data_IF_243940871723
#
_entry.id   IF_243940871723
#
_cell.length_a   1.000
_cell.length_b   1.000
_cell.length_c   1.000
_cell.angle_alpha   90.00
_cell.angle_beta   90.00
_cell.angle_gamma   90.00
#
_symmetry.space_group_name_H-M   'P 1'
#
loop_
_entity.id
_entity.type
_entity.pdbx_description
1 polymer ?
#
# COMPACT_ATOMS: atom_id res chain seq x y z
N UNK A 1 5.10 0.90 -11.75
CA UNK A 1 3.82 1.96 -11.71
C UNK A 1 2.29 1.40 -12.28
N UNK A 2 2.59 1.03 -14.05
CA UNK A 2 1.20 0.79 -14.77
C UNK A 2 0.40 -0.44 -14.13
N UNK A 3 1.38 -1.75 -14.19
CA UNK A 3 0.32 -2.51 -13.14
C UNK A 3 -0.33 -2.30 -12.03
N UNK A 4 0.56 -1.51 -10.99
CA UNK A 4 -0.40 -1.13 -9.80
C UNK A 4 -1.62 -0.26 -10.57
N UNK A 5 -1.80 0.52 -11.05
CA UNK A 5 -2.51 1.40 -11.04
C UNK A 5 -4.06 0.41 -12.28
N UNK A 6 -3.42 -0.55 -12.61
CA UNK A 6 -4.16 -1.55 -13.44
C UNK A 6 -5.43 -2.35 -12.24
N UNK A 7 -4.28 -2.91 -11.32
CA UNK A 7 -4.94 -3.82 -10.74
C UNK A 7 -5.12 -3.65 -9.49
N UNK A 8 -4.46 -2.18 -8.60
CA UNK A 8 -5.06 -1.60 -7.49
C UNK A 8 -6.89 -1.90 -7.31
N UNK A 9 -7.03 -0.73 -8.53
CA UNK A 9 -8.84 -0.38 -8.35
C UNK A 9 -9.48 -1.64 -8.34
N UNK A 10 -9.22 -2.86 -8.95
CA UNK A 10 -9.80 -4.00 -8.69
C UNK A 10 -9.56 -5.15 -8.01
N UNK A 11 -8.57 -4.74 -6.82
CA UNK A 11 -8.32 -5.28 -5.55
C UNK A 11 -9.08 -4.57 -4.65
N UNK A 12 -9.44 -3.24 -4.65
CA UNK A 12 -9.93 -2.41 -3.55
C UNK A 12 -11.66 -2.48 -4.03
N UNK A 13 -12.24 -2.71 -5.82
CA UNK A 13 -13.65 -3.20 -5.65
C UNK A 13 -13.74 -4.20 -5.26
N UNK A 14 -13.52 -5.55 -4.86
CA UNK A 14 -13.61 -6.57 -4.14
C UNK A 14 -13.50 -6.63 -2.74
N UNK A 15 -12.30 -5.88 -2.11
CA UNK A 15 -12.35 -5.32 -0.83
C UNK A 15 -14.06 -4.85 -0.35
N UNK A 16 -14.24 -3.80 -0.96
CA UNK A 16 -15.65 -3.62 -0.43
C UNK A 16 -15.13 -2.06 0.31
N UNK A 17 -16.22 -1.89 1.28
CA UNK A 17 -16.22 -0.83 1.70
C UNK A 17 -15.50 -0.79 3.13
N UNK A 18 -14.18 -0.33 3.79
CA UNK A 18 -13.92 -0.66 4.68
C UNK A 18 -14.41 0.92 5.82
N UNK A 19 -13.26 1.03 6.96
CA UNK A 19 -13.53 2.40 7.86
C UNK A 19 -11.75 2.71 7.82
N UNK A 20 -10.98 2.04 7.90
CA UNK A 20 -9.91 2.38 7.88
C UNK A 20 -8.86 1.88 7.25
N UNK A 21 -8.26 2.67 6.35
CA UNK A 21 -7.22 2.33 5.05
C UNK A 21 -5.66 2.66 5.16
N UNK A 22 -4.77 1.74 6.02
CA UNK A 22 -3.02 2.50 6.29
C UNK A 22 -2.55 2.15 4.45
N UNK A 23 -1.62 3.27 3.99
CA UNK A 23 -1.22 2.84 3.00
C UNK A 23 0.40 3.01 3.45
N UNK A 24 1.22 1.77 3.71
CA UNK A 24 2.67 1.97 4.58
C UNK A 24 3.66 1.97 3.48
N UNK A 25 4.29 2.88 3.82
CA UNK A 25 5.44 3.16 3.00
C UNK A 25 5.13 4.08 1.12
N UNK A 26 3.81 4.77 1.80
CA UNK A 26 3.46 5.30 0.12
C UNK A 26 4.26 6.17 -0.53
N UNK A 27 5.64 6.64 0.31
CA UNK A 27 6.20 7.40 -0.62
C UNK A 27 5.78 8.61 -1.08
N UNK A 28 6.00 9.16 -1.92
CA UNK A 28 5.34 10.93 -2.25
C UNK A 28 4.82 10.73 -3.49
N UNK A 29 3.58 8.97 -2.68
CA UNK A 29 2.64 8.55 -3.63
C UNK A 29 1.11 9.36 -3.37
N UNK A 30 -0.06 8.91 -4.31
CA UNK A 30 -1.49 9.12 -3.92
C UNK A 30 -2.20 8.29 -3.96
N UNK A 31 -1.45 7.14 -5.16
CA UNK A 31 -2.51 6.40 -6.04
C UNK A 31 -3.43 5.15 -5.28
N UNK A 32 -3.13 4.86 -4.19
CA UNK A 32 -3.45 4.00 -2.87
C UNK A 32 -4.89 4.72 -2.33
N UNK A 33 -4.29 6.16 -1.86
CA UNK A 33 -5.56 6.96 -1.24
C UNK A 33 -6.68 7.25 -2.78
N UNK A 34 -6.28 7.51 -3.41
CA UNK A 34 -7.39 7.39 -4.56
C UNK A 34 -8.01 6.77 -5.21
N UNK A 35 -7.54 5.40 -4.85
CA UNK A 35 -8.10 4.40 -5.31
C UNK A 35 -9.02 3.66 -4.46
N UNK A 36 -8.68 4.06 -3.36
CA UNK A 36 -9.78 4.03 -1.87
C UNK A 36 -10.54 4.81 -1.60
N UNK A 37 -10.62 6.14 -1.62
CA UNK A 37 -11.95 7.12 -1.75
C UNK A 37 -12.77 7.15 -1.77
N UNK A 38 -13.83 6.30 -2.38
CA UNK A 38 -14.99 5.50 -2.53
C UNK A 38 -15.35 4.34 -1.72
N UNK A 39 -14.10 3.95 -1.17
CA UNK A 39 -14.08 2.17 -0.55
C UNK A 39 -14.26 2.74 1.24
N UNK A 40 -12.92 3.93 1.50
CA UNK A 40 -12.65 4.05 3.10
C UNK A 40 -13.23 5.02 3.36
N UNK A 41 -13.70 5.20 4.75
CA UNK A 41 -13.98 6.49 5.49
C UNK A 41 -13.11 7.10 5.77
N UNK A 42 -11.92 6.31 6.36
CA UNK A 42 -10.45 7.29 6.82
C UNK A 42 -9.21 6.59 6.37
N UNK A 43 -8.68 7.11 5.69
CA UNK A 43 -7.13 7.22 4.76
C UNK A 43 -5.81 7.31 5.79
N UNK A 44 -5.36 6.74 6.08
CA UNK A 44 -3.68 6.99 6.51
C UNK A 44 -2.73 6.87 5.53
N UNK A 45 -1.85 7.83 5.86
CA UNK A 45 -0.38 7.41 5.12
C UNK A 45 1.17 7.75 6.36
N UNK A 46 2.03 6.80 5.66
CA UNK A 46 2.58 6.63 6.27
C UNK A 46 4.10 6.44 5.35
N UNK A 47 5.53 6.76 5.84
CA UNK A 47 6.40 7.02 5.07
C UNK A 47 8.05 7.00 5.63
N UNK A 48 8.36 6.36 5.25
CA UNK A 48 10.19 6.26 6.56
C UNK A 48 10.84 7.45 5.95
N UNK A 49 10.89 8.24 4.76
CA UNK A 49 11.56 9.18 4.48
C UNK A 49 10.80 10.58 4.63
N UNK A 50 11.53 11.63 5.45
CA UNK A 50 10.91 13.17 5.84
C UNK A 50 10.53 13.54 4.58
N UNK A 51 11.47 13.51 3.40
CA UNK A 51 11.32 14.42 1.94
C UNK A 51 9.83 13.72 1.58
N UNK A 52 9.72 12.47 1.63
CA UNK A 52 8.49 11.71 1.02
C UNK A 52 6.98 11.93 1.68
N UNK A 53 7.02 12.13 3.25
CA UNK A 53 6.09 12.68 3.83
C UNK A 53 5.78 14.42 3.71
N UNK A 54 6.94 14.89 3.59
CA UNK A 54 6.92 16.79 2.99
C UNK A 54 6.10 16.37 1.88
N UNK A 55 6.30 15.55 0.57
CA UNK A 55 5.35 15.92 -0.90
C UNK A 55 4.01 15.24 -0.79
N UNK A 56 4.00 14.30 0.36
CA UNK A 56 2.37 14.19 0.82
C UNK A 56 1.45 15.17 1.22
N UNK A 57 2.53 15.80 2.23
CA UNK A 57 1.59 17.27 3.03
C UNK A 57 1.32 18.41 1.89
N UNK A 58 2.21 18.81 1.13
CA UNK A 58 2.05 19.51 0.02
C UNK A 58 1.16 19.01 -1.01
N UNK A 59 0.48 18.16 -1.08
CA UNK A 59 0.02 17.69 -1.77
C UNK A 59 -1.35 17.55 -1.33
N UNK A 60 -1.54 17.46 0.15
CA UNK A 60 -2.74 17.58 0.89
C UNK A 60 -3.11 18.72 0.68
N UNK A 61 -2.06 19.99 1.11
CA UNK A 61 -3.02 21.31 1.51
C UNK A 61 -2.51 21.66 -0.14
N UNK A 62 -2.37 21.29 -1.49
CA UNK A 62 -2.78 21.48 -2.83
C UNK A 62 -1.54 22.34 -2.93
N UNK A 63 -0.54 22.31 -2.33
CA UNK A 63 0.77 23.11 -2.77
C UNK A 63 2.15 22.03 -3.67
N UNK A 64 1.32 21.19 -3.69
CA UNK A 64 2.79 20.03 -4.59
C UNK A 64 2.21 20.51 -6.24
N UNK A 65 3.75 20.39 -6.60
CA UNK A 65 3.87 20.92 -7.85
C UNK A 65 3.63 19.28 -9.13
N UNK A 66 3.90 18.03 -8.25
CA UNK A 66 3.36 17.05 -9.83
C UNK A 66 2.15 17.07 -10.39
N UNK A 67 2.21 16.56 -11.04
CA UNK A 67 1.01 16.70 -11.98
C UNK A 67 0.24 15.13 -11.47
N UNK A 68 -0.47 14.88 -10.89
CA UNK A 68 -1.17 13.40 -10.68
C UNK A 68 -1.91 13.11 -11.72
N UNK A 69 -2.15 14.11 -12.60
CA UNK A 69 -3.40 13.75 -13.41
C UNK A 69 -3.43 12.45 -14.52
N UNK A 70 -2.21 11.80 -15.17
CA UNK A 70 -2.14 10.73 -15.71
C UNK A 70 -2.07 9.48 -15.10
N UNK A 71 -1.58 9.59 -13.85
CA UNK A 71 -2.08 8.46 -13.12
C UNK A 71 -3.45 7.93 -12.26
N UNK A 72 -3.96 9.34 -12.02
CA UNK A 72 -5.18 9.22 -11.77
C UNK A 72 -6.43 9.12 -12.79
N UNK A 73 -6.23 9.14 -13.64
CA UNK A 73 -6.82 8.87 -15.12
C UNK A 73 -6.78 7.73 -15.62
N UNK A 74 -5.79 6.92 -15.32
CA UNK A 74 -5.31 5.42 -15.40
C UNK A 74 -6.75 4.80 -14.29
N UNK A 75 -6.60 5.16 -13.20
CA UNK A 75 -7.47 4.83 -11.80
C UNK A 75 -9.08 4.81 -12.50
N UNK A 76 -9.07 6.47 -12.45
CA UNK A 76 -10.55 6.74 -13.61
C UNK A 76 -11.14 5.22 -14.76
N UNK A 77 -10.27 5.05 -15.18
CA UNK A 77 -10.44 4.17 -16.66
C UNK A 77 -10.80 2.75 -15.66
N UNK A 78 -9.96 2.08 -15.19
CA UNK A 78 -10.06 1.07 -14.39
C UNK A 78 -11.62 1.01 -13.74
N UNK A 79 -11.99 1.90 -13.41
CA UNK A 79 -12.83 2.35 -12.14
C UNK A 79 -14.11 2.35 -12.79
N UNK A 80 -13.95 2.44 -14.80
CA UNK A 80 -14.76 2.67 -15.34
C UNK A 80 -15.86 4.44 -15.37
N UNK A 81 -14.97 5.15 -14.69
CA UNK A 81 -15.31 6.65 -14.23
C UNK A 81 -15.00 7.44 -15.44
N UNK A 82 -15.48 8.43 -15.53
CA UNK A 82 -14.96 9.44 -16.68
C UNK A 82 -13.82 10.53 -16.33
N UNK A 83 -13.24 10.49 -17.33
CA UNK A 83 -11.82 11.41 -17.02
C UNK A 83 -12.33 12.89 -16.39
N UNK A 84 -13.29 13.19 -16.60
CA UNK A 84 -13.93 14.41 -16.03
C UNK A 84 -14.18 14.54 -14.80
N UNK A 85 -14.20 13.35 -13.93
CA UNK A 85 -14.28 13.58 -12.62
C UNK A 85 -13.34 13.50 -11.77
N UNK A 86 -12.20 13.63 -12.76
CA UNK A 86 -11.02 14.04 -11.68
C UNK A 86 -10.41 14.81 -11.01
N UNK A 87 -11.06 15.83 -10.92
CA UNK A 87 -10.85 17.29 -9.91
C UNK A 87 -11.73 16.82 -8.71
N UNK A 88 -12.82 16.20 -8.88
CA UNK A 88 -13.62 15.47 -7.98
C UNK A 88 -12.95 14.57 -6.95
N UNK A 89 -12.25 13.58 -7.81
CA UNK A 89 -11.36 12.53 -7.55
C UNK A 89 -10.61 12.98 -6.48
N UNK A 90 -9.72 13.95 -6.81
CA UNK A 90 -8.75 14.35 -5.71
C UNK A 90 -9.60 15.41 -4.43
N UNK A 91 -10.25 15.64 -5.12
CA UNK A 91 -10.82 16.92 -3.93
C UNK A 91 -11.67 15.43 -3.01
N UNK A 92 -12.07 14.54 -3.06
CA UNK A 92 -12.74 13.24 -1.98
C UNK A 92 -11.36 12.73 -1.32
N UNK A 93 -10.57 12.82 -2.26
CA UNK A 93 -9.39 11.73 -1.72
C UNK A 93 -8.85 12.93 -1.05
N UNK A 94 -8.49 13.64 -0.65
CA UNK A 94 -7.97 14.85 0.03
C UNK A 94 -9.00 14.78 1.47
N UNK A 95 -9.94 14.68 1.09
CA UNK A 95 -11.75 14.60 2.10
C UNK A 95 -10.89 13.26 3.37
N UNK A 96 -10.85 12.12 2.42
CA UNK A 96 -10.47 11.09 3.07
C UNK A 96 -9.00 11.31 4.26
N UNK A 97 -8.27 11.46 3.89
CA UNK A 97 -7.47 11.55 4.26
C UNK A 97 -6.98 12.10 5.94
N UNK A 98 -6.61 11.15 6.48
CA UNK A 98 -6.96 11.87 7.94
C UNK A 98 -5.47 11.65 8.80
N UNK A 99 -4.42 11.49 8.09
CA UNK A 99 -3.13 12.21 8.67
C UNK A 99 -1.96 11.79 8.22
N UNK A 100 -0.61 11.64 8.06
CA UNK A 100 0.56 11.55 7.34
C UNK A 100 1.29 11.26 8.62
N UNK A 101 1.94 10.07 8.68
CA UNK A 101 2.72 9.77 9.68
C UNK A 101 4.07 9.35 9.25
N UNK A 102 5.60 9.12 10.15
CA UNK A 102 6.46 8.36 10.16
C UNK A 102 5.79 7.01 10.43
N UNK A 103 6.80 6.13 9.39
CA UNK A 103 6.95 4.68 9.65
C UNK A 103 8.41 3.81 9.68
N UNK A 104 8.23 3.04 10.01
CA UNK A 104 9.63 2.16 10.22
C UNK A 104 9.05 0.47 10.20
N UNK A 105 9.68 -0.37 9.14
CA UNK A 105 8.74 -1.69 9.21
C UNK A 105 9.68 -2.40 10.53
N UNK A 106 10.98 -2.44 10.71
CA UNK A 106 11.76 -3.28 11.58
C UNK A 106 11.52 -3.19 12.72
N UNK A 107 10.45 -2.02 13.06
CA UNK A 107 10.30 -1.19 14.81
C UNK A 107 8.84 -2.30 15.19
N UNK A 108 8.85 -2.39 16.08
CA UNK A 108 7.04 -2.27 16.75
C UNK A 108 7.15 -1.26 17.81
N UNK A 109 5.93 -0.76 17.57
CA UNK A 109 5.02 -0.38 16.49
C UNK A 109 5.37 0.13 15.54
N UNK A 110 4.83 -0.44 14.07
CA UNK A 110 5.88 -0.07 13.01
C UNK A 110 5.63 1.21 12.23
N UNK A 111 4.35 2.36 13.15
CA UNK A 111 3.88 3.25 12.39
C UNK A 111 3.55 4.57 13.98
N UNK A 112 4.33 5.49 13.84
CA UNK A 112 3.99 6.38 14.56
C UNK A 112 2.55 7.33 14.96
N UNK A 113 1.48 6.71 14.94
CA UNK A 113 0.52 6.89 15.54
C UNK A 113 -0.15 6.55 16.96
N UNK A 114 -1.24 6.99 17.24
CA UNK A 114 -1.91 7.02 18.95
C UNK A 114 -2.20 5.62 18.98
N UNK A 115 -1.91 5.05 20.19
CA UNK A 115 -2.38 3.63 20.47
C UNK A 115 -3.95 3.36 20.26
N UNK A 116 -4.66 4.47 20.23
CA UNK A 116 -6.28 3.71 20.16
C UNK A 116 -6.59 3.36 18.14
N UNK A 117 -5.99 3.74 17.30
CA UNK A 117 -5.26 3.25 16.33
C UNK A 117 -4.93 2.37 16.06
N UNK A 118 -3.70 2.06 16.84
CA UNK A 118 -2.69 1.30 16.26
C UNK A 118 -3.83 -0.68 16.82
N UNK A 119 -3.41 -1.36 15.53
CA UNK A 119 -4.37 -2.76 15.14
C UNK A 119 -5.54 -2.49 14.57
N UNK A 120 -6.25 -1.17 14.43
CA UNK A 120 -7.68 -1.10 14.02
C UNK A 120 -7.97 -0.95 12.92
N UNK A 121 -6.59 -1.15 11.78
CA UNK A 121 -6.97 -0.69 10.53
C UNK A 121 -8.07 -2.28 9.71
N UNK A 122 -8.59 -1.75 9.19
CA UNK A 122 -9.25 -2.82 8.28
C UNK A 122 -8.77 -3.44 7.08
N UNK A 123 -7.79 -2.58 6.44
CA UNK A 123 -7.03 -2.75 4.92
C UNK A 123 -5.72 -2.16 5.40
N UNK A 124 -4.59 -2.97 4.94
CA UNK A 124 -3.10 -2.50 4.79
C UNK A 124 -2.80 -2.65 4.12
N UNK A 125 -2.24 -1.42 3.03
CA UNK A 125 -1.67 -1.39 1.82
C UNK A 125 -0.14 -1.07 1.96
N UNK A 126 0.63 -1.39 1.01
CA UNK A 126 2.43 -1.54 1.14
C UNK A 126 2.80 -1.87 -0.71
N UNK A 127 3.04 -1.14 -0.72
CA UNK A 127 3.72 -1.33 -2.46
C UNK A 127 5.24 -1.15 -2.97
N UNK A 128 5.98 -1.66 -3.19
CA UNK A 128 7.52 -1.53 -3.56
C UNK A 128 8.18 -0.50 -2.52
N UNK A 129 8.02 -1.58 -1.11
CA UNK A 129 8.22 -1.20 0.23
C UNK A 129 9.33 -2.05 0.75
N UNK A 130 8.73 -2.78 1.48
CA UNK A 130 9.35 -4.09 2.09
C UNK A 130 10.65 -4.35 1.06
N UNK A 131 10.63 -5.11 0.31
CA UNK A 131 12.12 -5.31 0.15
C UNK A 131 13.16 -4.52 -0.56
N UNK A 132 12.61 -3.01 -0.60
CA UNK A 132 13.65 -2.46 -0.51
C UNK A 132 14.17 -1.75 0.98
N UNK A 133 13.66 -1.87 2.24
CA UNK A 133 13.65 -2.13 3.71
C UNK A 133 14.75 -3.01 3.90
N UNK A 134 14.77 -4.02 3.54
CA UNK A 134 15.21 -5.07 4.21
C UNK A 134 16.64 -5.60 3.36
N UNK A 135 17.18 -6.30 4.05
CA UNK A 135 18.78 -6.74 3.86
C UNK A 135 18.76 -8.59 3.98
N UNK A 136 17.96 -8.74 4.57
CA UNK A 136 17.74 -10.22 4.79
C UNK A 136 16.30 -10.66 4.74
N UNK A 137 16.16 -12.27 4.55
CA UNK A 137 15.13 -12.83 4.43
C UNK A 137 14.42 -12.54 6.13
N UNK A 138 15.27 -12.83 7.04
CA UNK A 138 14.41 -12.50 8.38
C UNK A 138 13.73 -11.18 8.91
N UNK A 139 14.89 -10.15 7.74
CA UNK A 139 14.41 -8.69 8.54
C UNK A 139 13.04 -8.72 7.58
N UNK A 140 12.96 -8.89 6.36
CA UNK A 140 11.36 -9.14 5.49
C UNK A 140 10.68 -9.48 6.63
N UNK A 141 10.80 -11.21 7.11
CA UNK A 141 9.63 -12.21 7.57
C UNK A 141 9.29 -11.28 8.76
N UNK A 142 10.62 -10.02 9.86
CA UNK A 142 10.07 -9.23 10.85
C UNK A 142 9.13 -8.37 10.34
N UNK A 143 9.55 -7.56 9.80
CA UNK A 143 9.19 -6.27 8.67
C UNK A 143 7.39 -6.81 8.33
N UNK A 144 7.17 -8.01 7.75
CA UNK A 144 5.86 -7.87 7.27
C UNK A 144 4.85 -8.22 8.54
N UNK A 145 5.52 -9.01 9.54
CA UNK A 145 4.80 -9.19 10.79
C UNK A 145 4.50 -8.03 11.62
N UNK A 146 5.51 -7.45 11.93
CA UNK A 146 5.21 -5.49 12.56
C UNK A 146 4.50 -4.82 11.81
N UNK A 147 4.14 -4.71 10.31
CA UNK A 147 3.13 -4.09 9.70
C UNK A 147 2.20 -4.98 9.78
N UNK A 148 1.84 -6.34 9.56
CA UNK A 148 0.98 -6.57 9.79
C UNK A 148 -0.02 -6.61 11.39
N UNK A 149 0.95 -6.21 12.43
CA UNK A 149 0.21 -5.74 13.70
C UNK A 149 -0.70 -4.98 13.62
N UNK A 150 -0.61 -4.03 12.57
CA UNK A 150 -1.24 -2.58 12.72
C UNK A 150 -3.23 -3.04 12.03
N UNK A 151 -3.11 -4.23 10.98
CA UNK A 151 -4.23 -4.39 10.78
C UNK A 151 -5.19 -5.06 11.74
N UNK A 152 -6.75 -5.18 11.64
CA UNK A 152 -7.26 -5.88 12.79
C UNK A 152 -7.69 -7.59 12.28
N UNK A 153 -8.23 -7.93 12.79
CA UNK A 153 -8.20 -9.51 12.87
C UNK A 153 -9.49 -9.29 11.86
N UNK A 154 -9.01 -10.60 10.99
CA UNK A 154 -10.01 -10.43 9.63
C UNK A 154 -9.96 -9.62 8.69
N UNK A 155 -8.84 -8.38 8.81
CA UNK A 155 -8.62 -7.35 8.15
C UNK A 155 -7.88 -8.06 7.00
N UNK A 156 -7.78 -6.95 5.67
CA UNK A 156 -7.08 -7.17 4.48
C UNK A 156 -5.55 -6.67 4.52
N UNK A 157 -4.40 -7.40 3.70
CA UNK A 157 -3.23 -6.79 3.61
C UNK A 157 -2.61 -7.27 2.23
N UNK A 158 -2.85 -5.89 1.48
CA UNK A 158 -2.72 -5.79 0.16
C UNK A 158 -1.19 -5.30 0.18
N UNK A 159 0.05 -6.43 -0.71
CA UNK A 159 1.25 -6.15 -0.42
C UNK A 159 1.48 -6.15 -2.52
N UNK A 160 2.01 -5.36 -2.80
CA UNK A 160 2.73 -5.29 -4.39
C UNK A 160 4.45 -4.81 -3.85
N UNK A 161 5.21 -5.83 -5.36
CA UNK A 161 6.55 -5.79 -5.38
C UNK A 161 7.58 -6.80 -6.27
N UNK A 162 8.68 -6.31 -6.48
CA UNK A 162 9.28 -7.26 -6.83
C UNK A 162 9.94 -8.78 -6.63
N UNK A 163 10.08 -9.27 -7.53
CA UNK A 163 9.75 -10.87 -7.20
C UNK A 163 11.95 -10.81 -8.06
N UNK A 164 12.47 -11.67 -7.51
CA UNK A 164 13.72 -12.13 -7.84
C UNK A 164 14.96 -11.47 -8.57
N UNK A 165 14.77 -9.91 -8.17
CA UNK A 165 15.26 -8.78 -8.09
C UNK A 165 16.10 -8.61 -7.39
N UNK A 166 17.36 -7.99 -8.16
CA UNK A 166 18.11 -7.32 -6.47
C UNK A 166 18.99 -5.58 -6.73
N UNK A 167 18.36 -5.22 -7.57
CA UNK A 167 18.60 -4.01 -8.07
C UNK A 167 17.05 -3.57 -9.16
N UNK A 168 16.49 -1.98 -8.77
CA UNK A 168 15.67 -1.64 -9.16
C UNK A 168 15.81 0.11 -9.52
N UNK A 169 15.40 0.44 -10.65
CA UNK A 169 15.61 1.77 -10.86
C UNK A 169 14.39 2.95 -10.81
N UNK A 170 14.78 3.80 -10.12
CA UNK A 170 13.79 4.99 -9.74
C UNK A 170 14.34 6.07 -10.19
N UNK A 171 13.26 7.12 -11.56
CA UNK A 171 13.86 8.65 -11.79
C UNK A 171 15.38 8.62 -12.18
N UNK A 172 16.16 7.22 -12.72
CA UNK A 172 17.58 7.67 -13.22
C UNK A 172 18.31 7.07 -11.71
N UNK A 173 17.83 6.74 -10.92
CA UNK A 173 18.51 6.21 -9.83
C UNK A 173 18.61 4.85 -9.09
N UNK A 174 19.44 4.19 -9.19
CA UNK A 174 19.32 2.28 -8.97
C UNK A 174 19.20 2.85 -7.04
N UNK A 175 18.56 1.37 -6.94
CA UNK A 175 18.52 0.91 -5.41
C UNK A 175 18.72 -0.22 -5.24
N UNK A 176 19.13 -0.75 -4.28
CA UNK A 176 19.26 -2.29 -4.20
C UNK A 176 17.89 -2.37 -3.84
N UNK A 177 17.38 -3.89 -3.91
CA UNK A 177 16.19 -3.93 -3.44
C UNK A 177 16.70 -5.99 -2.84
N UNK A 178 16.21 -6.90 -1.56
CA UNK A 178 16.35 -8.12 -1.15
C UNK A 178 15.60 -8.81 -2.55
N UNK A 179 16.68 -9.33 -2.83
CA UNK A 179 16.03 -11.25 -3.60
C UNK A 179 15.42 -11.99 -2.73
N UNK A 180 13.85 -11.91 -3.19
CA UNK A 180 12.79 -12.48 -2.48
C UNK A 180 12.38 -13.45 -3.74
N UNK A 181 12.33 -14.77 -3.40
CA UNK A 181 11.35 -15.52 -4.57
C UNK A 181 9.83 -15.40 -4.24
N UNK A 182 9.01 -16.02 -4.82
CA UNK A 182 7.85 -16.19 -4.89
C UNK A 182 7.21 -17.22 -2.94
N UNK A 183 8.02 -18.43 -3.32
CA UNK A 183 8.20 -18.75 -1.94
C UNK A 183 8.32 -18.33 -0.97
N UNK A 184 9.40 -17.77 -0.94
CA UNK A 184 9.73 -17.08 0.10
C UNK A 184 8.76 -15.78 1.08
N UNK A 185 8.08 -15.19 -0.61
CA UNK A 185 6.94 -14.22 -0.28
C UNK A 185 5.72 -14.81 0.56
N UNK A 186 5.48 -15.97 0.07
CA UNK A 186 4.51 -15.93 0.25
C UNK A 186 4.40 -17.47 1.61
N UNK A 187 5.73 -17.76 2.20
CA UNK A 187 5.87 -17.97 3.45
C UNK A 187 5.79 -17.35 4.27
N UNK A 188 6.64 -15.56 4.15
CA UNK A 188 6.04 -14.83 5.35
C UNK A 188 5.21 -14.12 5.78
N UNK A 189 4.31 -14.36 4.64
CA UNK A 189 3.22 -13.93 4.98
C UNK A 189 2.00 -14.59 5.73
N UNK A 190 2.11 -16.09 5.56
CA UNK A 190 1.78 -16.99 6.04
C UNK A 190 2.49 -17.30 7.54
N UNK A 191 3.52 -17.04 8.03
CA UNK A 191 4.43 -16.76 9.17
C UNK A 191 3.76 -15.40 10.34
N UNK A 192 3.04 -14.68 9.29
CA UNK A 192 3.28 -13.22 9.87
C UNK A 192 1.45 -13.53 10.27
N UNK A 193 0.53 -14.82 10.10
CA UNK A 193 -0.46 -14.65 10.08
C UNK A 193 -1.66 -14.20 8.77
N UNK A 194 -1.35 -14.04 7.60
CA UNK A 194 -1.91 -13.90 6.71
C UNK A 194 -1.53 -14.32 5.12
N UNK A 195 -3.08 -14.80 5.32
CA UNK A 195 -3.44 -16.35 4.06
C UNK A 195 -4.49 -15.76 3.34
N UNK A 196 -3.64 -16.22 2.06
CA UNK A 196 -5.08 -16.90 0.54
C UNK A 196 -6.07 -17.27 1.14
N UNK A 197 -6.83 -16.66 1.24
CA UNK A 197 -8.29 -17.32 1.67
C UNK A 197 -8.92 -17.84 -0.20
N UNK A 198 -9.72 -18.76 -0.40
CA UNK A 198 -10.72 -19.54 -1.12
C UNK A 198 -11.70 -18.72 -1.78
N UNK A 199 -11.73 -17.68 -1.73
CA UNK A 199 -12.63 -16.19 -1.47
C UNK A 199 -12.06 -15.34 -2.68
N UNK A 200 -13.79 -14.79 -3.24
CA UNK A 200 -13.07 -13.76 -4.44
C UNK A 200 -12.36 -12.56 -4.24
N UNK A 201 -12.05 -12.49 -2.69
CA UNK A 201 -11.32 -11.18 -2.00
C UNK A 201 -9.69 -11.14 -2.36
N UNK A 202 -9.49 -12.35 -1.77
CA UNK A 202 -8.01 -12.45 -2.29
C UNK A 202 -7.06 -13.51 -3.20
N UNK A 203 -6.62 -12.66 -3.89
CA UNK A 203 -6.28 -12.51 -5.43
C UNK A 203 -4.93 -12.75 -5.14
N UNK A 204 -4.29 -12.93 -5.91
CA UNK A 204 -2.34 -12.50 -6.73
C UNK A 204 -2.43 -12.17 -7.99
N UNK A 205 -1.88 -11.54 -8.45
CA UNK A 205 -1.43 -10.86 -10.14
C UNK A 205 -0.11 -10.69 -10.07
N UNK A 206 1.04 -12.03 -10.85
CA UNK A 206 2.22 -12.06 -10.56
C UNK A 206 2.83 -11.96 -12.43
N UNK A 207 3.05 -10.99 -13.24
CA UNK A 207 2.99 -10.70 -14.54
C UNK A 207 4.68 -10.03 -14.63
N UNK A 208 5.58 -10.94 -15.11
CA UNK A 208 7.03 -10.57 -15.30
C UNK A 208 7.78 -10.14 -13.96
N UNK A 209 7.52 -11.09 -13.22
CA UNK A 209 8.29 -10.86 -11.62
C UNK A 209 7.80 -10.01 -10.65
N UNK A 210 7.09 -8.66 -11.80
CA UNK A 210 6.10 -7.87 -10.56
C UNK A 210 4.86 -8.55 -9.74
N UNK A 211 4.64 -8.23 -8.73
CA UNK A 211 3.16 -8.98 -8.05
C UNK A 211 2.20 -8.10 -7.24
N UNK A 212 1.33 -8.45 -7.40
CA UNK A 212 0.37 -7.71 -6.33
C UNK A 212 -0.65 -8.84 -5.59
N UNK A 213 -0.82 -8.62 -4.08
CA UNK A 213 -1.43 -9.67 -3.46
C UNK A 213 -2.34 -8.86 -2.50
N UNK A 214 -3.48 -9.46 -2.68
CA UNK A 214 -4.40 -9.56 -1.12
C UNK A 214 -4.60 -10.62 -0.44
N UNK A 215 -4.13 -10.48 0.65
CA UNK A 215 -4.63 -11.51 1.70
C UNK A 215 -5.18 -11.23 2.78
N UNK A 216 -5.67 -12.11 3.61
CA UNK A 216 -7.10 -11.92 5.07
C UNK A 216 -5.57 -11.95 6.48
N UNK A 217 -5.97 -11.47 7.14
CA UNK A 217 -5.15 -11.63 8.49
C UNK A 217 -5.87 -12.78 9.16
N UNK A 218 -5.57 -13.29 9.66
CA UNK A 218 -6.31 -14.53 10.59
C UNK A 218 -7.12 -14.08 11.75
N UNK A 219 -8.44 -14.67 12.02
CA UNK A 219 -8.94 -14.11 13.38
C UNK A 219 -7.77 -14.86 14.62
N UNK A 220 -7.37 -14.36 15.27
CA UNK A 220 -6.79 -14.72 17.40
C UNK A 220 -7.89 -15.11 17.88
#
# INVERSE_FOLDING_TARGET
MQMVLTFLPNIVARIGKVKRVLDFGAGPTIHVAASFRQQADEIYLADYLPQNRQELERWYEGTSNFDWSQPLRMILTQEGNSWNDLDEMIKITRQKVCGIFHCDCLLSPSVAISEELQGTFDTLVTIFCVEYCCKTYDEYKKAIRNIAEQIRDGGFFVMGGILEETRCSFGGRVFSCLYITKDEMLGALEEAGLHMESDSKCVMYDIDGMFMICARKRHR
#
